data_IF_279677468375
#
_entry.id   IF_279677468375
#
_cell.length_a   1.000
_cell.length_b   1.000
_cell.length_c   1.000
_cell.angle_alpha   90.00
_cell.angle_beta   90.00
_cell.angle_gamma   90.00
#
_symmetry.space_group_name_H-M   'P 1'
#
loop_
_entity.id
_entity.type
_entity.pdbx_description
1 polymer ?
#
# COMPACT_ATOMS: atom_id res chain seq x y z
N UNK A 1 -22.04 7.65 -19.56
CA UNK A 1 -20.66 6.37 -19.81
C UNK A 1 -19.72 7.06 -20.06
N UNK A 2 -18.69 7.62 -19.27
CA UNK A 2 -17.71 8.03 -19.34
C UNK A 2 -16.57 7.65 -19.67
N UNK A 3 -16.38 7.38 -21.03
CA UNK A 3 -14.70 6.35 -21.25
C UNK A 3 -13.98 7.77 -20.79
N UNK A 4 -12.61 7.16 -19.93
CA UNK A 4 -11.05 7.76 -19.76
C UNK A 4 -10.78 7.42 -20.84
N UNK A 5 -10.25 8.25 -21.94
CA UNK A 5 -9.43 8.23 -23.02
C UNK A 5 -7.81 8.62 -22.64
N UNK A 6 -7.54 8.06 -21.75
CA UNK A 6 -5.79 8.27 -21.66
C UNK A 6 -4.90 6.90 -20.93
N UNK A 7 -6.11 5.87 -21.37
CA UNK A 7 -4.87 4.34 -21.75
C UNK A 7 -4.40 4.51 -23.02
N UNK A 8 -3.47 4.66 -23.63
CA UNK A 8 -3.23 3.66 -24.84
C UNK A 8 -3.12 2.62 -25.26
N UNK A 9 -3.78 1.74 -25.40
CA UNK A 9 -3.89 0.34 -25.67
C UNK A 9 -2.45 -0.68 -26.68
N UNK A 10 -1.54 -0.13 -25.97
CA UNK A 10 0.02 -0.46 -26.74
C UNK A 10 -0.01 -1.51 -25.46
N UNK A 11 0.10 -2.54 -26.28
CA UNK A 11 0.85 -4.06 -25.70
C UNK A 11 2.12 -4.20 -26.02
N UNK A 12 3.31 -4.67 -25.27
CA UNK A 12 4.64 -4.73 -25.88
C UNK A 12 5.03 -5.99 -25.19
N UNK A 13 5.41 -6.45 -26.16
CA UNK A 13 6.19 -8.30 -26.06
C UNK A 13 7.72 -7.96 -25.37
N UNK A 14 7.82 -8.81 -23.88
CA UNK A 14 9.40 -8.51 -23.62
C UNK A 14 9.93 -10.36 -24.57
N UNK A 15 11.11 -10.28 -25.01
CA UNK A 15 12.00 -10.86 -25.77
C UNK A 15 13.01 -11.02 -24.52
N UNK A 16 13.30 -12.89 -24.43
CA UNK A 16 14.56 -13.27 -23.69
C UNK A 16 16.04 -12.92 -24.66
N UNK A 17 16.80 -11.61 -24.16
CA UNK A 17 17.63 -11.72 -25.22
C UNK A 17 19.11 -12.39 -24.98
N UNK A 18 19.48 -12.71 -23.90
CA UNK A 18 20.26 -13.87 -23.77
C UNK A 18 20.06 -14.71 -22.40
N UNK A 19 20.43 -15.76 -22.24
CA UNK A 19 20.77 -16.48 -21.12
C UNK A 19 21.40 -16.29 -19.84
N UNK A 20 20.96 -16.77 -18.71
CA UNK A 20 21.25 -16.08 -17.49
C UNK A 20 23.26 -16.80 -17.73
N UNK A 21 23.72 -16.19 -17.73
CA UNK A 21 24.69 -16.71 -16.98
C UNK A 21 24.98 -17.08 -15.31
N UNK A 22 25.38 -18.09 -14.65
CA UNK A 22 25.31 -18.28 -13.93
C UNK A 22 26.85 -17.73 -12.74
N UNK A 23 26.24 -17.59 -11.74
CA UNK A 23 26.75 -16.56 -10.68
C UNK A 23 27.22 -15.11 -11.27
N UNK A 24 26.45 -14.09 -11.77
CA UNK A 24 26.60 -12.89 -12.36
C UNK A 24 25.28 -12.26 -11.54
N UNK A 25 24.45 -12.96 -11.89
CA UNK A 25 22.94 -12.40 -11.23
C UNK A 25 22.43 -12.64 -9.50
N UNK A 26 22.24 -11.57 -8.92
CA UNK A 26 21.62 -11.69 -7.29
C UNK A 26 20.55 -12.62 -7.10
N UNK A 27 20.64 -13.29 -6.19
CA UNK A 27 19.28 -14.19 -5.76
C UNK A 27 17.99 -13.71 -6.47
N UNK A 28 18.03 -12.20 -6.12
CA UNK A 28 16.50 -11.33 -6.45
C UNK A 28 16.33 -11.43 -7.99
N UNK A 29 17.62 -10.80 -8.20
CA UNK A 29 17.66 -10.26 -10.09
C UNK A 29 17.00 -11.96 -10.90
N UNK A 30 17.41 -13.16 -10.28
CA UNK A 30 17.31 -13.97 -11.02
C UNK A 30 15.57 -14.48 -10.71
N UNK A 31 15.20 -14.33 -9.33
CA UNK A 31 13.61 -14.52 -8.91
C UNK A 31 12.75 -13.49 -10.36
N UNK A 32 12.89 -12.47 -10.43
CA UNK A 32 12.66 -11.08 -11.21
C UNK A 32 12.28 -11.98 -12.83
N UNK A 33 13.62 -12.25 -12.97
CA UNK A 33 13.98 -12.78 -14.63
C UNK A 33 13.13 -14.46 -14.69
N UNK A 34 13.31 -14.98 -13.91
CA UNK A 34 12.73 -16.52 -13.79
C UNK A 34 11.02 -15.72 -14.10
N UNK A 35 10.43 -15.48 -12.64
CA UNK A 35 9.36 -14.92 -13.05
C UNK A 35 8.08 -14.01 -14.24
N UNK A 36 9.48 -13.33 -14.66
CA UNK A 36 8.75 -12.57 -15.89
C UNK A 36 8.37 -13.79 -17.08
N UNK A 37 9.94 -14.43 -17.10
CA UNK A 37 9.91 -15.80 -17.76
C UNK A 37 9.38 -16.49 -18.25
N UNK A 38 8.49 -16.62 -17.00
CA UNK A 38 8.00 -18.75 -16.85
C UNK A 38 6.96 -19.08 -17.64
N UNK A 39 6.30 -18.42 -18.28
CA UNK A 39 5.64 -18.34 -19.84
C UNK A 39 6.19 -19.16 -20.64
N UNK A 40 7.40 -18.58 -20.95
CA UNK A 40 8.24 -18.66 -22.48
C UNK A 40 9.53 -17.80 -22.37
N UNK A 41 10.11 -17.60 -23.65
CA UNK A 41 11.04 -16.66 -23.94
C UNK A 41 10.75 -15.70 -24.39
N UNK A 42 9.27 -15.29 -24.72
CA UNK A 42 8.46 -14.22 -24.95
C UNK A 42 7.26 -14.30 -24.47
N UNK A 43 7.01 -12.81 -23.76
CA UNK A 43 5.53 -12.46 -22.66
C UNK A 43 5.63 -11.52 -22.82
N UNK A 44 3.78 -11.50 -23.66
CA UNK A 44 3.54 -10.20 -23.42
C UNK A 44 3.18 -9.37 -21.69
N UNK A 45 3.36 -7.83 -22.01
CA UNK A 45 3.11 -7.19 -20.58
C UNK A 45 1.88 -7.32 -20.38
N UNK A 46 0.98 -7.23 -21.22
CA UNK A 46 -0.58 -7.43 -20.57
C UNK A 46 -0.95 -8.58 -19.75
N UNK A 47 -0.35 -9.72 -20.29
CA UNK A 47 -0.04 -10.80 -19.63
C UNK A 47 0.67 -10.87 -18.11
N UNK A 48 1.55 -10.04 -18.36
CA UNK A 48 2.54 -10.08 -16.99
C UNK A 48 1.52 -9.13 -16.23
N UNK A 49 0.97 -8.31 -16.42
CA UNK A 49 -0.34 -7.64 -15.55
C UNK A 49 -1.34 -8.60 -14.87
N UNK A 50 -1.86 -9.28 -15.58
CA UNK A 50 -2.74 -10.48 -14.89
C UNK A 50 -2.47 -11.64 -14.19
N UNK A 51 -0.82 -12.14 -14.66
CA UNK A 51 -0.19 -13.41 -13.42
C UNK A 51 0.90 -12.86 -12.99
N UNK A 52 1.77 -12.22 -13.36
CA UNK A 52 2.76 -11.98 -12.62
C UNK A 52 2.44 -10.46 -11.62
N UNK A 53 1.89 -9.84 -11.88
CA UNK A 53 1.30 -9.04 -10.69
C UNK A 53 0.50 -9.50 -9.22
N UNK A 54 0.19 -10.92 -9.47
CA UNK A 54 -0.96 -11.17 -8.39
C UNK A 54 0.38 -11.96 -7.75
N UNK A 55 1.55 -12.49 -7.83
CA UNK A 55 2.84 -12.84 -7.35
C UNK A 55 4.00 -11.79 -7.10
N UNK A 56 3.89 -10.64 -7.87
CA UNK A 56 4.77 -9.40 -7.00
C UNK A 56 4.44 -9.41 -5.75
N UNK A 57 3.33 -9.04 -4.59
CA UNK A 57 3.38 -8.31 -3.19
C UNK A 57 4.82 -9.70 -2.69
N UNK A 58 4.30 -10.78 -2.95
CA UNK A 58 5.51 -11.87 -2.28
C UNK A 58 6.87 -11.76 -2.27
N UNK A 59 7.51 -11.58 -4.02
CA UNK A 59 8.43 -10.98 -4.46
C UNK A 59 9.14 -9.47 -3.74
N UNK A 60 7.68 -8.66 -4.07
CA UNK A 60 8.42 -7.34 -3.29
C UNK A 60 9.18 -7.26 -1.95
N UNK A 61 8.10 -8.16 -1.10
CA UNK A 61 8.17 -7.86 0.36
C UNK A 61 9.25 -8.47 0.92
N UNK A 62 10.09 -9.15 -0.20
CA UNK A 62 11.09 -10.54 0.56
C UNK A 62 12.33 -9.65 -0.18
N UNK A 63 12.32 -8.94 -1.14
CA UNK A 63 12.92 -7.91 -1.78
C UNK A 63 13.48 -7.07 -1.15
N UNK A 64 12.19 -6.46 -0.56
CA UNK A 64 12.40 -5.16 0.28
C UNK A 64 12.84 -5.52 1.69
N UNK A 65 12.95 -6.67 2.09
CA UNK A 65 13.22 -6.93 3.31
C UNK A 65 15.27 -7.58 3.08
N UNK A 66 15.25 -7.83 1.97
CA UNK A 66 16.60 -7.96 1.72
C UNK A 66 17.57 -6.55 1.78
N UNK A 67 16.62 -5.90 1.31
CA UNK A 67 17.24 -4.57 1.00
C UNK A 67 17.53 -2.92 2.18
N UNK A 68 16.24 -3.59 2.75
CA UNK A 68 16.73 -3.08 4.54
C UNK A 68 17.73 -3.64 5.31
N UNK A 69 17.45 -5.01 5.29
CA UNK A 69 18.80 -5.82 5.19
C UNK A 69 20.16 -5.69 5.50
N UNK A 70 20.36 -5.26 4.09
CA UNK A 70 21.55 -4.46 3.10
C UNK A 70 21.82 -2.69 3.93
N UNK A 71 20.70 -2.17 4.55
CA UNK A 71 21.06 -0.89 4.31
C UNK A 71 20.79 0.43 3.79
N UNK A 72 20.35 -0.29 2.24
CA UNK A 72 19.82 0.51 1.33
C UNK A 72 18.77 1.22 1.71
N UNK A 73 17.91 0.75 2.59
CA UNK A 73 16.36 1.69 3.07
C UNK A 73 16.20 1.44 4.91
N UNK A 74 15.90 2.27 5.02
CA UNK A 74 15.57 2.55 6.45
C UNK A 74 14.56 1.28 7.39
N UNK A 75 13.62 0.98 6.41
CA UNK A 75 12.86 -0.11 6.96
C UNK A 75 11.64 -0.15 5.75
N UNK A 76 10.88 -1.35 6.47
CA UNK A 76 10.04 -2.10 4.88
C UNK A 76 9.15 -1.20 4.97
N UNK A 77 8.60 -0.61 3.84
CA UNK A 77 7.72 0.53 3.46
C UNK A 77 6.42 0.44 3.79
N UNK A 78 5.99 -1.46 3.71
CA UNK A 78 4.56 -1.74 3.49
C UNK A 78 4.64 -2.19 5.26
N UNK A 79 5.39 -2.14 6.30
CA UNK A 79 4.73 -2.19 7.62
C UNK A 79 4.64 -0.55 8.32
N UNK A 80 5.66 0.44 7.28
CA UNK A 80 5.41 1.53 7.58
C UNK A 80 4.20 2.14 7.87
N UNK A 81 3.72 1.80 6.36
CA UNK A 81 2.22 2.34 6.14
C UNK A 81 1.17 1.70 7.01
N UNK A 82 1.14 0.25 7.37
CA UNK A 82 0.52 -0.50 7.91
C UNK A 82 0.32 0.38 9.66
N UNK A 83 1.38 0.56 10.47
CA UNK A 83 1.88 1.09 11.25
C UNK A 83 1.22 2.88 11.62
N UNK A 84 1.47 3.62 10.47
CA UNK A 84 0.46 4.98 10.28
C UNK A 84 -1.43 4.84 10.28
N UNK A 85 -1.34 3.91 9.29
CA UNK A 85 -3.02 3.42 9.42
C UNK A 85 -3.39 3.20 10.59
N UNK A 86 -2.95 2.50 11.64
CA UNK A 86 -3.47 2.27 13.10
C UNK A 86 -3.24 3.53 13.67
N UNK A 87 -2.31 3.57 13.49
CA UNK A 87 -1.83 5.47 14.69
C UNK A 87 -3.13 6.39 13.93
N UNK A 88 -3.46 6.40 12.70
CA UNK A 88 -4.92 7.27 12.28
C UNK A 88 -6.29 6.86 12.85
N UNK A 89 -6.03 5.46 12.80
CA UNK A 89 -7.37 5.06 13.62
C UNK A 89 -7.51 5.11 15.20
N UNK A 90 -6.19 5.28 15.75
CA UNK A 90 -6.12 5.41 17.59
C UNK A 90 -6.62 6.47 17.33
N UNK A 91 -6.09 7.34 16.50
CA UNK A 91 -6.81 9.40 16.69
C UNK A 91 -7.79 9.70 16.28
N UNK A 92 -8.42 8.71 15.47
CA UNK A 92 -10.00 8.79 14.88
C UNK A 92 -10.72 8.74 15.83
N UNK A 93 -10.64 7.58 16.50
CA UNK A 93 -11.70 7.13 17.88
C UNK A 93 -11.58 8.01 18.89
N UNK A 94 -9.93 8.46 19.63
CA UNK A 94 -9.75 9.48 20.45
C UNK A 94 -10.60 10.43 20.29
N UNK A 95 -10.23 11.03 19.14
CA UNK A 95 -10.95 12.53 18.97
C UNK A 95 -12.13 12.71 19.13
N UNK A 96 -12.53 11.43 18.57
CA UNK A 96 -14.41 11.05 18.47
C UNK A 96 -15.05 11.20 19.80
N UNK A 97 -14.29 10.00 20.86
CA UNK A 97 -14.49 10.11 22.07
C UNK A 97 -13.98 11.45 22.67
N UNK A 98 -13.28 12.31 22.80
CA UNK A 98 -13.30 13.32 23.06
C UNK A 98 -14.27 13.99 22.86
N UNK A 99 -14.63 14.27 21.50
CA UNK A 99 -15.45 15.06 20.82
C UNK A 99 -17.15 14.91 21.46
N UNK A 100 -17.14 13.81 21.60
CA UNK A 100 -18.65 12.91 22.51
C UNK A 100 -18.80 13.35 24.17
N UNK A 101 -17.49 13.42 24.36
CA UNK A 101 -17.63 13.85 25.79
C UNK A 101 -18.16 15.45 25.58
N UNK A 102 -17.24 16.50 25.11
CA UNK A 102 -17.35 17.60 24.94
C UNK A 102 -18.71 18.02 24.66
N UNK A 103 -19.69 17.43 23.74
CA UNK A 103 -20.82 17.67 23.51
C UNK A 103 -21.67 17.53 24.24
N UNK A 104 -21.76 16.50 25.19
CA UNK A 104 -22.10 16.33 26.37
C UNK A 104 -22.42 16.77 27.44
N UNK A 105 -21.43 17.66 27.83
CA UNK A 105 -20.49 18.68 28.88
C UNK A 105 -21.64 20.38 28.85
N UNK A 106 -21.15 20.52 27.33
CA UNK A 106 -22.07 21.37 26.94
C UNK A 106 -23.37 21.46 26.89
N UNK A 107 -23.86 20.67 26.56
CA UNK A 107 -25.53 20.39 26.67
C UNK A 107 -26.33 19.94 28.06
N UNK A 108 -25.40 19.56 28.98
CA UNK A 108 -25.71 20.20 30.59
C UNK A 108 -25.09 21.25 30.77
N UNK A 109 -24.37 21.90 30.24
CA UNK A 109 -24.05 23.61 30.78
C UNK A 109 -25.51 24.16 30.34
N UNK A 110 -25.64 24.18 29.19
CA UNK A 110 -26.87 24.97 28.19
C UNK A 110 -28.49 24.46 29.14
N UNK A 111 -28.56 23.61 29.53
CA UNK A 111 -29.92 22.93 30.64
C UNK A 111 -29.39 23.71 31.74
N UNK A 112 -28.43 23.67 32.54
CA UNK A 112 -28.34 24.42 33.56
C UNK A 112 -28.91 25.74 33.72
N UNK A 113 -28.17 26.55 32.78
CA UNK A 113 -28.34 27.96 32.42
C UNK A 113 -29.65 28.24 32.29
N UNK A 114 -30.31 27.24 31.34
CA UNK A 114 -31.81 27.69 31.01
C UNK A 114 -32.88 27.37 32.25
N UNK A 115 -32.24 26.53 33.33
CA UNK A 115 -33.26 26.30 34.85
C UNK A 115 -32.85 27.74 35.21
N UNK A 116 -31.42 27.96 35.31
CA UNK A 116 -31.56 29.63 36.40
C UNK A 116 -32.11 30.66 35.58
N UNK A 117 -32.12 30.55 34.18
CA UNK A 117 -32.33 32.21 33.67
C UNK A 117 -34.20 32.07 34.38
N UNK A 118 -34.49 30.48 34.32
CA UNK A 118 -36.69 30.51 34.94
C UNK A 118 -36.50 30.49 36.27
N UNK A 119 -35.68 30.28 36.89
CA UNK A 119 -36.03 29.91 38.34
C UNK A 119 -36.38 31.38 39.11
N UNK A 120 -35.59 32.54 38.95
CA UNK A 120 -35.60 33.86 39.59
C UNK A 120 -36.98 34.72 38.76
#
# INVERSE_FOLDING_TARGET
>A
STKFYFFSDRDYKLIKTKEVVPGVLKPHEKKVLDGIFKSGEEVEVSDLRNKFYKELPGITKSLYDELVRGGYFPGNPENVKGIYKWIGIILLIVGFALFTKFLLNVSVAISGVIILAWSG
#
